data_IF_484686749217
#
_entry.id   IF_484686749217
#
_cell.length_a   1.000
_cell.length_b   1.000
_cell.length_c   1.000
_cell.angle_alpha   90.00
_cell.angle_beta   90.00
_cell.angle_gamma   90.00
#
_symmetry.space_group_name_H-M   'P 1'
#
loop_
_entity.id
_entity.type
_entity.pdbx_description
1 polymer ?
#
# COMPACT_ATOMS: atom_id res chain seq x y z
N UNK A 1 3.78 24.82 -4.38
CA UNK A 1 3.15 24.47 -3.27
C UNK A 1 3.39 23.14 -2.64
N UNK A 2 4.12 23.40 -1.38
CA UNK A 2 3.60 21.97 -0.43
C UNK A 2 2.40 22.03 0.00
N UNK A 3 1.76 20.85 -0.86
CA UNK A 3 0.57 20.11 0.07
C UNK A 3 0.54 19.45 1.26
N UNK A 4 -0.56 20.03 2.00
CA UNK A 4 0.00 19.59 3.49
C UNK A 4 -0.37 17.93 3.31
N UNK A 5 0.40 17.39 3.98
CA UNK A 5 0.21 15.81 3.75
C UNK A 5 -0.63 15.42 4.94
N UNK A 6 -1.86 15.41 4.42
CA UNK A 6 -3.13 14.82 5.11
C UNK A 6 -2.79 13.50 5.87
N UNK A 7 -2.40 13.18 6.90
CA UNK A 7 -2.06 12.17 7.50
C UNK A 7 -3.42 12.06 8.55
N UNK A 8 -4.30 10.84 8.53
CA UNK A 8 -5.45 10.43 8.79
C UNK A 8 -5.34 9.32 9.46
N UNK A 9 -5.78 8.97 10.63
CA UNK A 9 -5.65 7.79 12.06
C UNK A 9 -5.98 6.62 11.15
N UNK A 10 -5.01 5.38 11.70
CA UNK A 10 -5.90 3.89 11.11
C UNK A 10 -6.25 3.09 12.27
N UNK A 11 -7.34 3.15 12.38
CA UNK A 11 -7.94 2.24 13.42
C UNK A 11 -7.54 0.45 13.89
N UNK A 12 -7.35 0.67 12.45
CA UNK A 12 -6.97 -0.90 12.27
C UNK A 12 -5.42 -1.12 12.84
N UNK A 13 -4.75 -0.30 13.10
CA UNK A 13 -3.61 -0.49 13.38
C UNK A 13 -3.33 0.15 14.68
N UNK A 14 -2.09 -0.13 15.56
CA UNK A 14 -2.29 0.37 17.07
C UNK A 14 -2.17 1.77 17.37
N UNK A 15 -2.62 2.16 18.24
CA UNK A 15 -2.53 3.79 19.08
C UNK A 15 -1.61 4.67 18.37
N UNK A 16 -1.88 5.97 17.31
CA UNK A 16 -0.59 6.59 17.03
C UNK A 16 -0.27 6.50 15.59
N UNK A 17 -0.80 5.29 15.34
CA UNK A 17 0.06 4.98 13.40
C UNK A 17 -1.42 5.77 12.82
N UNK A 18 -0.74 6.11 11.63
CA UNK A 18 -1.23 7.19 10.94
C UNK A 18 -1.19 6.47 8.99
N UNK A 19 -1.83 7.11 7.89
CA UNK A 19 -1.88 6.49 7.18
C UNK A 19 -2.05 7.71 5.91
N UNK A 20 -1.07 7.69 5.11
CA UNK A 20 -1.33 9.15 3.92
C UNK A 20 -1.46 8.39 3.01
N UNK A 21 -2.40 9.07 1.91
CA UNK A 21 -2.38 8.64 0.30
C UNK A 21 -1.81 9.87 -0.41
N UNK A 22 -0.54 9.54 -1.09
CA UNK A 22 -0.15 10.47 -2.15
C UNK A 22 0.31 10.31 -3.50
N UNK A 23 -0.80 10.92 -4.26
CA UNK A 23 -0.67 11.14 -5.45
C UNK A 23 0.61 11.63 -6.46
N UNK A 24 1.04 10.69 -7.25
CA UNK A 24 1.56 11.25 -7.96
C UNK A 24 1.19 12.59 -9.53
N UNK A 25 2.46 13.66 -9.32
CA UNK A 25 2.12 14.22 -10.25
C UNK A 25 2.59 14.13 -11.54
N UNK A 26 3.72 13.00 -11.70
CA UNK A 26 4.05 13.37 -12.81
C UNK A 26 4.52 11.80 -13.58
N UNK A 27 4.84 11.97 -15.19
CA UNK A 27 5.27 10.49 -15.20
C UNK A 27 4.02 9.88 -15.97
N UNK A 28 4.52 8.35 -16.50
CA UNK A 28 3.35 7.46 -16.84
C UNK A 28 2.12 6.95 -15.87
N UNK A 29 2.61 7.30 -14.64
CA UNK A 29 2.40 6.65 -13.60
C UNK A 29 1.21 8.14 -13.02
N UNK A 30 0.92 9.32 -13.98
CA UNK A 30 0.53 10.49 -12.99
C UNK A 30 -0.90 10.62 -12.63
N UNK A 31 -1.39 11.09 -11.72
CA UNK A 31 -2.49 10.55 -11.03
C UNK A 31 -2.85 9.35 -10.66
N UNK A 32 -2.15 8.22 -10.25
CA UNK A 32 -1.95 6.96 -9.43
C UNK A 32 -1.64 7.24 -7.95
N UNK A 33 -1.86 6.25 -7.05
CA UNK A 33 -1.51 6.90 -5.89
C UNK A 33 -0.67 6.14 -4.95
N UNK A 34 0.24 6.20 -3.89
CA UNK A 34 0.71 5.49 -3.12
C UNK A 34 0.12 5.52 -1.86
N UNK A 35 0.29 4.61 -1.10
CA UNK A 35 -0.32 4.47 0.42
C UNK A 35 1.17 4.18 1.29
N UNK A 36 0.88 4.95 2.47
CA UNK A 36 2.16 5.19 3.54
C UNK A 36 1.50 5.05 4.54
N UNK A 37 2.06 4.25 5.60
CA UNK A 37 2.18 4.44 7.09
C UNK A 37 2.90 4.98 7.67
N UNK A 38 2.16 5.79 8.92
CA UNK A 38 3.53 6.27 9.80
C UNK A 38 3.47 5.55 11.36
N UNK A 39 4.44 5.17 11.92
CA UNK A 39 4.40 4.78 13.07
C UNK A 39 4.15 5.77 14.04
N UNK A 40 3.63 5.89 15.52
CA UNK A 40 4.22 6.79 16.30
C UNK A 40 4.94 7.45 16.62
N UNK A 41 6.32 7.03 16.44
CA UNK A 41 7.29 7.68 16.20
C UNK A 41 7.50 8.25 14.58
N UNK A 42 6.95 8.37 13.80
CA UNK A 42 7.25 8.93 12.50
C UNK A 42 7.92 8.26 11.66
N UNK A 43 7.64 6.66 12.04
CA UNK A 43 8.83 5.65 11.10
C UNK A 43 7.67 5.61 9.83
N UNK A 44 8.30 5.42 8.42
CA UNK A 44 7.42 5.48 7.36
C UNK A 44 7.58 4.10 7.16
N UNK A 45 6.37 3.44 6.30
CA UNK A 45 6.15 2.38 5.50
C UNK A 45 5.62 1.93 4.66
N UNK A 46 5.99 1.25 3.22
CA UNK A 46 5.51 1.62 2.36
C UNK A 46 5.12 0.27 1.70
N UNK A 47 4.85 -0.44 2.25
CA UNK A 47 4.11 -1.94 2.39
C UNK A 47 3.92 -2.70 3.18
N UNK A 48 3.06 -3.55 2.63
CA UNK A 48 2.31 -4.98 4.05
C UNK A 48 3.32 -5.30 4.59
N UNK A 49 4.21 -6.10 3.75
CA UNK A 49 5.48 -6.86 4.49
C UNK A 49 6.51 -6.18 5.50
N UNK A 50 6.76 -4.81 4.43
CA UNK A 50 7.50 -3.82 5.46
C UNK A 50 6.86 -3.60 7.34
N UNK A 51 5.54 -3.45 6.83
CA UNK A 51 4.72 -3.16 8.37
C UNK A 51 4.29 -4.25 9.17
N UNK A 52 4.33 -5.24 8.68
CA UNK A 52 4.63 -6.99 9.04
C UNK A 52 5.69 -6.96 10.04
N UNK A 53 7.01 -7.22 9.30
CA UNK A 53 8.02 -7.13 10.02
C UNK A 53 8.43 -6.41 10.89
N UNK A 54 8.00 -4.90 11.15
CA UNK A 54 7.76 -4.34 12.11
C UNK A 54 7.12 -4.24 13.29
N UNK A 55 5.81 -4.70 13.15
CA UNK A 55 4.97 -5.11 14.19
C UNK A 55 5.01 -6.22 14.44
N UNK A 56 5.55 -7.13 13.63
CA UNK A 56 6.03 -8.61 14.46
C UNK A 56 4.80 -9.42 14.87
N UNK A 57 4.77 -9.87 16.29
CA UNK A 57 3.58 -11.05 16.41
C UNK A 57 2.48 -10.09 17.47
N UNK A 58 3.29 -8.73 17.63
CA UNK A 58 1.73 -8.30 18.40
C UNK A 58 0.75 -8.20 17.63
N UNK A 59 0.61 -7.50 15.91
CA UNK A 59 -0.63 -7.49 15.41
C UNK A 59 -0.49 -8.30 14.30
N UNK A 60 -1.79 -9.26 13.99
CA UNK A 60 -2.32 -10.01 13.31
C UNK A 60 -2.29 -9.11 12.15
N UNK A 61 -1.42 -9.43 10.68
CA UNK A 61 -1.86 -8.49 9.49
C UNK A 61 -2.51 -9.05 8.24
N UNK A 62 -2.78 -10.62 8.63
CA UNK A 62 -3.81 -11.19 7.54
C UNK A 62 -4.30 -10.46 7.02
N UNK A 63 -5.82 -10.48 7.44
CA UNK A 63 -6.37 -9.80 6.91
C UNK A 63 -6.64 -8.35 6.90
N UNK A 64 -5.26 -7.52 6.87
CA UNK A 64 -5.47 -5.94 6.90
C UNK A 64 -4.79 -5.98 5.38
N UNK A 65 -5.94 -4.95 4.82
CA UNK A 65 -5.22 -4.04 3.18
C UNK A 65 -4.67 -3.30 3.38
N UNK A 66 -3.49 -3.25 3.11
CA UNK A 66 -2.41 -1.77 3.38
C UNK A 66 -3.35 -0.92 2.34
N UNK A 67 -3.80 -0.98 1.19
CA UNK A 67 -4.35 0.06 0.30
C UNK A 67 -5.34 0.92 1.06
N UNK A 68 -6.32 0.03 1.58
CA UNK A 68 -7.44 0.48 2.08
C UNK A 68 -7.34 1.19 3.61
N UNK A 69 -6.36 0.69 4.55
CA UNK A 69 -6.51 0.40 5.66
C UNK A 69 -7.42 0.10 6.63
N UNK A 70 -7.94 -1.25 5.96
CA UNK A 70 -9.09 -1.83 6.63
C UNK A 70 -8.79 -3.06 6.83
N UNK A 71 -9.36 -4.25 8.12
CA UNK A 71 -9.25 -5.19 8.25
C UNK A 71 -10.68 -5.98 7.35
N UNK A 72 -9.91 -6.86 6.26
CA UNK A 72 -10.64 -7.59 5.42
C UNK A 72 -10.72 -8.57 5.50
N UNK A 73 -11.92 -9.08 6.24
CA UNK A 73 -11.92 -10.76 6.63
C UNK A 73 -12.34 -11.69 5.35
N UNK A 74 -12.89 -11.05 4.42
CA UNK A 74 -13.65 -11.73 3.22
C UNK A 74 -12.38 -12.28 2.70
N UNK A 75 -11.05 -11.88 2.75
CA UNK A 75 -9.69 -11.80 1.59
C UNK A 75 -8.70 -13.53 2.35
N UNK A 76 -9.46 -13.68 3.44
CA UNK A 76 -8.84 -15.38 4.12
C UNK A 76 -8.77 -16.45 3.06
N UNK A 77 -9.47 -16.15 1.73
CA UNK A 77 -9.71 -17.34 1.43
C UNK A 77 -8.57 -17.60 0.18
N UNK A 78 -7.69 -16.85 0.01
CA UNK A 78 -7.14 -17.63 -1.85
C UNK A 78 -5.48 -17.80 -0.88
N UNK A 79 -5.44 -18.93 -0.84
CA UNK A 79 -3.77 -19.99 -0.53
C UNK A 79 -3.39 -19.18 -2.27
N UNK A 80 -1.88 -18.81 -2.09
CA UNK A 80 -0.95 -19.05 -3.43
C UNK A 80 -1.69 -18.69 -4.75
N UNK A 81 -1.18 -17.86 -5.21
CA UNK A 81 -0.45 -17.07 -6.17
C UNK A 81 -0.30 -15.32 -6.34
N UNK A 82 0.99 -15.35 -5.94
CA UNK A 82 1.68 -13.98 -6.28
C UNK A 82 2.07 -13.89 -7.68
N UNK A 83 1.05 -13.67 -8.59
CA UNK A 83 1.54 -13.32 -10.06
C UNK A 83 1.69 -12.03 -9.84
N UNK A 84 3.31 -12.02 -9.73
CA UNK A 84 3.48 -10.36 -10.31
C UNK A 84 3.31 -10.62 -11.96
N UNK A 85 2.43 -9.69 -12.44
CA UNK A 85 2.26 -8.98 -13.50
C UNK A 85 2.81 -8.38 -13.60
N UNK A 86 3.98 -9.25 -15.13
CA UNK A 86 4.92 -8.59 -16.06
C UNK A 86 3.91 -8.61 -16.88
N UNK A 87 3.84 -7.29 -16.85
CA UNK A 87 2.60 -6.95 -18.26
C UNK A 87 3.63 -6.66 -19.29
N UNK A 88 3.52 -7.56 -20.33
CA UNK A 88 4.80 -7.82 -22.06
C UNK A 88 4.37 -6.22 -22.67
N UNK A 89 5.49 -5.57 -22.53
CA UNK A 89 5.28 -5.11 -24.79
C UNK A 89 4.38 -5.88 -25.52
N UNK A 90 3.71 -5.16 -26.12
CA UNK A 90 3.07 -5.43 -27.30
C UNK A 90 2.46 -4.38 -27.58
N UNK A 91 3.61 -3.63 -28.65
CA UNK A 91 3.30 -2.97 -29.83
C UNK A 91 3.55 -3.36 -30.80
N UNK A 92 2.99 -4.04 -31.55
CA UNK A 92 2.41 -4.84 -32.79
C UNK A 92 4.07 -4.31 -33.54
N UNK A 93 5.04 -5.24 -34.45
CA UNK A 93 5.26 -5.31 -35.81
C UNK A 93 4.13 -5.34 -36.58
N UNK A 94 4.38 -4.14 -37.91
CA UNK A 94 3.47 -4.26 -38.87
C UNK A 94 3.24 -3.09 -39.36
N UNK A 95 3.95 -2.49 -40.23
CA UNK A 95 3.82 -2.33 -42.03
C UNK A 95 4.48 -2.54 -42.71
N UNK A 96 4.65 -2.98 -43.55
CA UNK A 96 5.33 -2.98 -44.57
C UNK A 96 6.04 -1.99 -45.55
#
# INVERSE_FOLDING_TARGET
>A
MIMEKKRTDCPALPPGWKKEEVIRKSGLSAGKSDVYYYSPTGKKFRSKPQLSRYLGNTVDLGCFDFRTGKMMPSKMQKNKQRMRSDNLNLSKVHNV
#
